data_IF_044780404412
#
_entry.id   IF_044780404412
#
_cell.length_a   1.000
_cell.length_b   1.000
_cell.length_c   1.000
_cell.angle_alpha   90.00
_cell.angle_beta   90.00
_cell.angle_gamma   90.00
#
_symmetry.space_group_name_H-M   'P 1'
#
loop_
_entity.id
_entity.type
_entity.pdbx_description
1 polymer ?
#
# COMPACT_ATOMS: atom_id res chain seq x y z
N UNK A 1 12.63 -0.79 1.09
CA UNK A 1 14.39 -1.56 1.69
C UNK A 1 15.28 -0.25 1.39
N UNK A 2 15.64 0.61 0.17
CA UNK A 2 16.27 1.44 0.21
C UNK A 2 16.58 2.63 0.96
N UNK A 3 15.17 3.08 1.47
CA UNK A 3 14.81 4.01 2.33
C UNK A 3 15.15 3.98 3.60
N UNK A 4 15.21 2.72 3.97
CA UNK A 4 15.51 2.15 5.34
C UNK A 4 16.73 2.03 5.79
N UNK A 5 18.12 1.86 4.89
CA UNK A 5 19.30 2.06 4.82
C UNK A 5 20.03 3.02 4.70
N UNK A 6 19.14 4.44 4.40
CA UNK A 6 19.66 6.05 4.76
C UNK A 6 19.82 6.32 5.99
N UNK A 7 18.87 5.76 6.73
CA UNK A 7 19.44 6.09 8.21
C UNK A 7 20.69 5.89 8.01
N UNK A 8 21.33 4.60 8.23
CA UNK A 8 22.94 4.77 8.77
C UNK A 8 23.93 5.77 7.95
N UNK A 9 23.11 5.64 6.72
CA UNK A 9 24.27 6.75 5.93
C UNK A 9 23.99 8.31 6.41
N UNK A 10 22.92 8.77 7.23
CA UNK A 10 22.82 10.01 7.74
C UNK A 10 23.80 10.66 8.70
N UNK A 11 24.89 9.19 9.26
CA UNK A 11 25.96 10.05 10.01
C UNK A 11 26.84 10.71 9.18
N UNK A 12 27.13 10.42 8.27
CA UNK A 12 27.78 10.60 7.48
C UNK A 12 27.82 12.26 6.38
N UNK A 13 26.28 12.84 6.30
CA UNK A 13 26.30 13.55 5.38
C UNK A 13 26.16 15.16 5.72
N UNK A 14 27.48 15.39 5.53
CA UNK A 14 27.80 16.70 6.87
C UNK A 14 27.49 17.89 5.57
N UNK A 15 26.89 17.74 4.38
CA UNK A 15 26.54 18.76 3.62
C UNK A 15 24.82 19.45 3.62
N UNK A 16 24.39 20.38 3.80
CA UNK A 16 23.34 20.55 3.69
C UNK A 16 22.03 20.33 2.67
N UNK A 17 22.83 20.56 1.39
CA UNK A 17 22.23 19.89 0.13
C UNK A 17 21.97 18.43 0.38
N UNK A 18 22.95 17.04 1.45
CA UNK A 18 22.69 15.96 1.03
C UNK A 18 21.40 15.57 2.42
N UNK A 19 21.17 16.86 3.55
CA UNK A 19 20.05 16.86 4.48
C UNK A 19 18.88 16.68 4.15
N UNK A 20 19.04 18.23 3.00
CA UNK A 20 17.71 18.92 2.20
C UNK A 20 17.40 17.73 1.52
N UNK A 21 17.85 16.78 0.54
CA UNK A 21 17.87 15.29 -0.29
C UNK A 21 17.19 14.22 0.67
N UNK A 22 17.95 14.40 1.81
CA UNK A 22 17.00 13.06 2.49
C UNK A 22 15.89 13.32 2.92
N UNK A 23 15.60 14.89 3.67
CA UNK A 23 14.46 15.14 3.88
C UNK A 23 13.26 15.28 2.55
N UNK A 24 13.76 15.71 1.67
CA UNK A 24 12.98 15.59 0.55
C UNK A 24 12.53 14.19 0.22
N UNK A 25 13.74 12.91 -0.21
CA UNK A 25 13.00 11.40 -0.17
C UNK A 25 12.72 11.02 0.54
N UNK A 26 12.58 11.27 2.36
CA UNK A 26 12.11 10.76 2.98
C UNK A 26 10.48 10.79 3.41
N UNK A 27 9.27 11.63 2.35
CA UNK A 27 8.28 11.37 2.02
C UNK A 27 7.82 10.03 1.28
N UNK A 28 8.37 9.45 0.91
CA UNK A 28 8.08 8.43 0.09
C UNK A 28 6.66 7.71 0.28
N UNK A 29 6.40 7.82 1.86
CA UNK A 29 4.92 7.51 2.18
C UNK A 29 4.01 8.41 2.28
N UNK A 30 4.01 9.66 1.86
CA UNK A 30 3.60 10.86 1.82
C UNK A 30 2.99 10.81 0.33
N UNK A 31 3.72 10.47 -0.47
CA UNK A 31 3.77 9.84 -1.88
C UNK A 31 2.46 9.12 -2.45
N UNK A 32 2.57 7.91 -1.48
CA UNK A 32 1.90 6.89 -1.04
C UNK A 32 0.57 7.03 -0.65
N UNK A 33 0.27 7.99 0.25
CA UNK A 33 -0.99 8.77 0.80
C UNK A 33 -1.61 9.36 -0.22
N UNK A 34 -0.95 9.84 -0.54
CA UNK A 34 -1.54 11.05 -1.60
C UNK A 34 -2.11 10.48 -2.65
N UNK A 35 -1.33 9.25 -2.96
CA UNK A 35 -1.56 8.05 -4.19
C UNK A 35 -2.86 7.69 -4.25
N UNK A 36 -3.01 7.21 -2.86
CA UNK A 36 -4.31 6.47 -1.91
C UNK A 36 -5.61 7.41 -1.92
N UNK A 37 -5.14 8.95 -1.77
CA UNK A 37 -6.39 9.77 -1.87
C UNK A 37 -6.76 10.02 -3.28
N UNK A 38 -5.85 10.53 -3.64
CA UNK A 38 -6.24 11.00 -5.00
C UNK A 38 -6.56 9.32 -6.11
N UNK A 39 -6.51 8.30 -5.93
CA UNK A 39 -7.12 7.23 -6.59
C UNK A 39 -8.48 7.00 -5.93
N UNK A 40 -8.49 6.82 -5.03
CA UNK A 40 -10.20 6.62 -3.91
C UNK A 40 -11.14 7.86 -4.38
N UNK A 41 -10.45 9.35 -4.53
CA UNK A 41 -11.22 10.25 -5.32
C UNK A 41 -11.96 9.73 -6.43
N UNK A 42 -10.82 9.68 -7.38
CA UNK A 42 -11.42 9.21 -9.62
C UNK A 42 -11.52 8.38 -9.26
N UNK A 43 -11.93 7.23 -8.08
CA UNK A 43 -12.55 5.83 -8.73
C UNK A 43 -14.21 6.18 -8.32
N UNK A 44 -14.45 6.65 -6.95
CA UNK A 44 -15.40 6.99 -6.39
C UNK A 44 -16.27 8.34 -7.50
N UNK A 45 -15.79 9.01 -8.12
CA UNK A 45 -15.95 9.51 -9.19
C UNK A 45 -16.57 8.99 -9.89
N UNK A 46 -16.06 8.12 -11.03
CA UNK A 46 -16.30 6.99 -12.02
C UNK A 46 -17.30 6.06 -11.82
N UNK A 47 -17.19 5.40 -10.35
CA UNK A 47 -18.23 5.22 -10.02
C UNK A 47 -20.01 5.29 -9.55
N UNK A 48 -19.83 7.21 -9.39
CA UNK A 48 -21.30 7.71 -9.15
C UNK A 48 -21.75 7.84 -10.32
N UNK A 49 -20.28 8.62 -11.63
CA UNK A 49 -20.94 8.72 -12.82
C UNK A 49 -21.36 7.72 -13.63
N UNK A 50 -21.03 6.67 -13.67
CA UNK A 50 -21.45 4.76 -14.14
C UNK A 50 -22.39 4.47 -13.54
N UNK A 51 -23.31 4.95 -11.89
CA UNK A 51 -23.99 4.54 -11.25
C UNK A 51 -25.35 3.93 -12.42
N UNK A 52 -25.87 2.48 -11.78
CA UNK A 52 -27.06 2.71 -12.75
C UNK A 52 -26.84 2.06 -14.57
N UNK A 53 -25.62 1.96 -14.80
CA UNK A 53 -25.20 2.10 -16.41
C UNK A 53 -25.07 0.08 -16.27
N UNK A 54 -25.87 -0.10 -17.58
CA UNK A 54 -25.27 -1.39 -17.75
C UNK A 54 -23.82 -2.08 -17.91
N UNK A 55 -23.96 -3.06 -17.27
CA UNK A 55 -22.78 -3.58 -16.86
C UNK A 55 -21.51 -2.75 -16.64
N UNK A 56 -22.46 -2.04 -15.21
CA UNK A 56 -21.12 -1.02 -14.44
C UNK A 56 -20.43 -1.88 -13.54
N UNK A 57 -20.36 -3.32 -12.76
CA UNK A 57 -19.09 -3.87 -12.52
C UNK A 57 -18.56 -4.78 -13.31
N UNK A 58 -18.56 -5.06 -14.62
CA UNK A 58 -17.81 -5.70 -15.56
C UNK A 58 -16.83 -4.51 -15.85
N UNK A 59 -17.23 -3.48 -16.54
CA UNK A 59 -16.72 -2.00 -17.10
C UNK A 59 -15.19 -1.42 -15.97
N UNK A 60 -16.17 -1.80 -14.75
CA UNK A 60 -14.89 -1.39 -13.93
C UNK A 60 -13.63 -2.21 -13.76
N UNK A 61 -14.20 -3.51 -13.51
CA UNK A 61 -13.15 -4.48 -13.39
C UNK A 61 -12.43 -5.20 -14.02
N UNK A 62 -12.98 -4.96 -15.56
CA UNK A 62 -11.90 -5.45 -16.71
C UNK A 62 -11.32 -4.35 -16.65
N UNK A 63 -11.13 -2.79 -17.00
CA UNK A 63 -10.43 -1.98 -17.56
C UNK A 63 -9.01 -2.56 -15.94
N UNK A 64 -9.03 -2.50 -14.97
CA UNK A 64 -8.31 -2.46 -13.43
C UNK A 64 -7.30 -3.78 -13.69
N UNK A 65 -8.09 -5.51 -14.19
CA UNK A 65 -7.86 -6.21 -14.55
C UNK A 65 -6.59 -6.34 -15.49
N UNK A 66 -6.99 -5.44 -16.37
CA UNK A 66 -6.51 -5.67 -17.46
C UNK A 66 -5.33 -4.66 -17.38
N UNK A 67 -5.47 -3.89 -16.59
CA UNK A 67 -3.99 -2.59 -16.43
C UNK A 67 -2.98 -2.97 -15.16
N UNK A 68 -3.55 -3.69 -14.10
CA UNK A 68 -3.02 -4.16 -13.08
C UNK A 68 -2.68 -5.67 -13.60
N UNK A 69 -3.20 -6.61 -13.26
CA UNK A 69 -2.88 -8.33 -13.30
C UNK A 69 -1.92 -9.02 -13.62
N UNK A 70 -1.57 -8.13 -15.38
CA UNK A 70 -0.59 -8.67 -15.96
C UNK A 70 0.72 -8.25 -15.73
N UNK A 71 0.93 -7.18 -15.12
CA UNK A 71 2.31 -6.39 -14.56
C UNK A 71 2.48 -7.32 -13.30
N UNK A 72 1.58 -7.44 -12.68
CA UNK A 72 1.30 -7.89 -11.33
C UNK A 72 2.05 -9.19 -10.88
N UNK A 73 1.09 -10.07 -11.89
CA UNK A 73 1.62 -11.78 -11.75
C UNK A 73 2.79 -11.92 -12.47
N UNK A 74 3.25 -11.48 -13.53
CA UNK A 74 4.42 -10.94 -14.64
C UNK A 74 5.80 -10.76 -13.04
N UNK A 75 5.58 -9.81 -12.55
CA UNK A 75 6.48 -9.41 -11.39
C UNK A 75 6.46 -10.02 -10.74
N UNK A 76 5.92 -11.21 -9.96
CA UNK A 76 5.73 -12.59 -9.20
C UNK A 76 6.26 -13.79 -9.89
N UNK A 77 5.79 -13.94 -11.19
CA UNK A 77 6.26 -14.94 -12.15
C UNK A 77 7.96 -14.54 -12.05
N UNK A 78 8.77 -13.96 -12.32
CA UNK A 78 10.26 -13.42 -12.62
C UNK A 78 10.60 -13.34 -11.23
N UNK A 79 9.99 -12.90 -10.15
CA UNK A 79 10.51 -13.16 -8.61
C UNK A 79 10.72 -14.37 -8.45
N UNK A 80 9.53 -15.37 -8.27
CA UNK A 80 9.18 -16.45 -7.44
C UNK A 80 9.91 -17.38 -8.58
N UNK A 81 10.37 -17.50 -9.59
CA UNK A 81 10.20 -18.79 -10.43
C UNK A 81 11.93 -18.17 -11.46
N UNK A 82 11.98 -16.87 -11.69
CA UNK A 82 13.13 -16.67 -12.39
C UNK A 82 14.39 -16.09 -11.94
N UNK A 83 13.93 -15.39 -10.22
CA UNK A 83 15.30 -15.00 -9.68
C UNK A 83 16.08 -15.97 -9.24
N UNK A 84 15.61 -16.91 -9.06
CA UNK A 84 16.29 -18.50 -7.77
C UNK A 84 17.06 -19.06 -9.00
N UNK A 85 16.81 -18.85 -10.26
CA UNK A 85 18.31 -19.62 -11.46
C UNK A 85 19.12 -18.62 -11.90
N UNK A 86 18.87 -17.52 -11.51
CA UNK A 86 19.87 -16.41 -11.94
C UNK A 86 20.90 -15.87 -10.80
N UNK A 87 21.77 -16.15 -11.12
CA UNK A 87 23.06 -15.82 -10.50
C UNK A 87 23.24 -14.22 -9.95
N UNK A 88 23.23 -14.25 -8.72
CA UNK A 88 23.43 -12.77 -8.14
C UNK A 88 21.99 -12.09 -7.92
N UNK A 89 20.76 -12.82 -8.36
CA UNK A 89 19.09 -12.61 -8.15
C UNK A 89 18.76 -13.31 -6.54
N UNK A 90 19.31 -14.59 -6.67
CA UNK A 90 19.15 -15.12 -5.43
C UNK A 90 18.61 -14.72 -4.07
N UNK A 91 19.25 -13.72 -3.75
CA UNK A 91 18.90 -12.70 -2.61
C UNK A 91 17.18 -12.07 -2.88
N UNK A 92 16.49 -11.85 -3.91
CA UNK A 92 15.31 -11.79 -4.45
C UNK A 92 14.36 -12.68 -4.06
N UNK A 93 14.57 -14.05 -3.91
CA UNK A 93 14.12 -15.77 -3.55
C UNK A 93 14.08 -15.90 -2.64
N UNK A 94 15.20 -15.64 -1.54
CA UNK A 94 15.43 -15.85 -0.04
C UNK A 94 14.31 -16.60 0.42
N UNK A 95 13.09 -15.67 0.93
CA UNK A 95 12.34 -15.79 1.74
C UNK A 95 10.93 -16.26 0.80
N UNK A 96 11.04 -17.07 -0.37
CA UNK A 96 9.92 -17.33 -1.50
C UNK A 96 8.96 -18.40 -0.87
N UNK A 97 9.32 -19.63 -0.20
CA UNK A 97 8.09 -20.68 -0.66
C UNK A 97 6.88 -20.85 0.40
N UNK A 98 7.04 -20.04 1.58
CA UNK A 98 6.05 -20.13 2.44
C UNK A 98 5.56 -18.59 2.21
N UNK A 99 6.01 -17.48 2.10
CA UNK A 99 5.33 -16.20 1.80
C UNK A 99 4.42 -16.23 0.55
N UNK A 100 4.99 -17.16 -0.60
CA UNK A 100 4.30 -16.83 -2.44
C UNK A 100 3.25 -17.00 -1.82
N UNK A 101 2.56 -17.06 -1.19
CA UNK A 101 0.94 -16.86 -1.35
C UNK A 101 0.03 -15.91 -0.72
N UNK A 102 0.82 -15.56 0.13
CA UNK A 102 0.35 -13.80 0.25
C UNK A 102 0.22 -12.79 -0.83
N UNK A 103 1.55 -12.81 -1.44
CA UNK A 103 1.57 -12.13 -2.58
C UNK A 103 0.19 -12.75 -4.01
N UNK A 104 0.53 -14.23 -4.26
CA UNK A 104 -0.46 -14.58 -5.14
C UNK A 104 -2.10 -14.30 -4.63
N UNK A 105 -2.54 -13.92 -3.63
CA UNK A 105 -3.77 -13.78 -3.12
C UNK A 105 -4.08 -12.57 -2.89
N UNK A 106 -3.04 -11.27 -2.78
CA UNK A 106 -3.30 -10.01 -3.12
C UNK A 106 -3.32 -9.95 -1.34
N UNK A 107 -2.81 -10.70 -0.29
CA UNK A 107 -2.58 -10.22 0.92
C UNK A 107 -1.66 -10.06 1.55
N UNK A 108 -0.71 -9.26 0.94
CA UNK A 108 0.61 -9.21 0.89
C UNK A 108 0.61 -8.24 2.42
N UNK A 109 -0.09 -7.16 2.51
CA UNK A 109 -0.18 -6.57 3.46
C UNK A 109 -0.50 -7.27 4.89
N UNK A 110 -0.82 -8.48 4.85
CA UNK A 110 -1.39 -9.41 5.89
C UNK A 110 0.04 -10.05 6.14
N UNK A 111 1.01 -10.22 5.30
CA UNK A 111 2.25 -10.95 5.51
C UNK A 111 3.28 -10.53 6.14
N UNK A 112 3.10 -9.18 6.38
CA UNK A 112 4.26 -8.65 7.23
C UNK A 112 3.90 -9.21 8.81
N UNK A 113 2.80 -9.33 9.27
CA UNK A 113 2.73 -9.58 11.46
C UNK A 113 3.31 -11.59 11.07
N UNK A 114 3.13 -11.71 9.80
CA UNK A 114 3.43 -13.06 10.21
C UNK A 114 4.87 -13.63 9.42
N UNK A 115 5.48 -12.34 9.37
CA UNK A 115 7.07 -13.08 9.44
C UNK A 115 7.03 -13.43 7.38
N UNK A 116 6.41 -13.13 6.77
CA UNK A 116 6.11 -13.48 5.70
C UNK A 116 6.64 -12.54 4.13
N UNK A 117 7.22 -11.67 4.79
CA UNK A 117 7.73 -10.29 3.79
C UNK A 117 8.92 -10.83 2.87
N UNK A 118 9.00 -10.43 1.85
CA UNK A 118 9.95 -10.83 0.87
C UNK A 118 10.15 -9.12 0.31
N UNK A 119 11.91 -9.22 1.23
CA UNK A 119 12.45 -7.65 1.08
C UNK A 119 12.00 -7.36 -0.45
N UNK A 120 12.30 -7.51 -1.57
CA UNK A 120 12.21 -6.91 -2.79
C UNK A 120 10.74 -6.90 -3.34
N UNK A 121 9.70 -7.31 -2.49
CA UNK A 121 8.41 -7.03 -2.99
C UNK A 121 7.61 -6.34 -1.75
N UNK A 122 8.63 -4.93 -0.93
CA UNK A 122 7.91 -4.94 0.09
C UNK A 122 6.87 -3.71 -0.30
N UNK A 123 7.04 -3.16 -1.30
CA UNK A 123 6.16 -2.09 -1.98
C UNK A 123 4.82 -3.29 -2.35
N UNK A 124 4.53 -4.02 -2.50
CA UNK A 124 3.31 -4.98 -3.18
C UNK A 124 2.27 -5.43 -1.77
N UNK A 125 2.14 -4.92 -0.34
CA UNK A 125 1.67 -4.31 0.22
C UNK A 125 0.65 -3.15 0.04
N UNK A 126 0.53 -2.25 -0.59
CA UNK A 126 0.15 -1.10 -0.74
C UNK A 126 -0.97 -1.28 -2.27
N UNK A 127 -0.60 -2.05 -3.12
CA UNK A 127 -1.38 -2.68 -4.30
C UNK A 127 -2.10 -3.64 -3.67
N UNK A 128 -1.94 -4.38 -2.63
CA UNK A 128 -2.67 -5.44 -2.01
C UNK A 128 -3.63 -4.45 -1.27
N UNK A 129 -3.81 -3.65 -0.52
CA UNK A 129 -4.39 -2.87 -0.34
C UNK A 129 -5.07 -2.28 -1.05
N UNK A 130 -4.97 -1.52 -2.25
CA UNK A 130 -5.74 -1.25 -3.17
C UNK A 130 -6.62 -2.06 -3.87
N UNK A 131 -6.12 -2.80 -4.32
CA UNK A 131 -7.19 -4.23 -4.69
C UNK A 131 -8.28 -4.70 -3.52
N UNK A 132 -7.91 -4.86 -2.70
CA UNK A 132 -9.27 -4.71 -1.25
C UNK A 132 -9.77 -3.93 -1.42
N UNK A 133 -9.50 -2.59 -1.51
CA UNK A 133 -10.19 -1.76 -1.88
C UNK A 133 -11.44 -2.10 -3.53
N UNK A 134 -10.43 -2.00 -3.99
CA UNK A 134 -11.69 -1.92 -5.33
C UNK A 134 -12.65 -3.40 -5.12
N UNK A 135 -12.44 -4.38 -4.74
CA UNK A 135 -13.23 -5.26 -4.56
C UNK A 135 -14.62 -5.24 -4.00
N UNK A 136 -14.54 -3.92 -3.13
CA UNK A 136 -15.91 -3.80 -1.74
C UNK A 136 -16.41 -2.37 -2.33
N UNK A 137 -15.54 -1.59 -3.04
CA UNK A 137 -16.00 -0.25 -3.01
C UNK A 137 -16.94 0.64 -3.73
N UNK A 138 -16.53 -0.70 -4.61
CA UNK A 138 -17.88 0.23 -6.34
C UNK A 138 -19.40 -0.78 -5.78
N UNK A 139 -19.45 -1.87 -4.98
CA UNK A 139 -20.75 -2.52 -4.17
C UNK A 139 -21.17 -1.57 -3.22
N UNK A 140 -20.09 -0.91 -2.39
CA UNK A 140 -20.53 0.23 -1.56
C UNK A 140 -21.02 1.44 -2.31
N UNK A 141 -20.68 1.90 -3.34
CA UNK A 141 -21.07 3.26 -3.97
C UNK A 141 -22.24 2.64 -4.76
N UNK A 142 -22.85 1.23 -5.44
CA UNK A 142 -24.04 0.93 -6.02
C UNK A 142 -24.83 1.31 -5.04
N UNK A 143 -25.02 0.79 -3.62
CA UNK A 143 -25.62 0.38 -2.27
C UNK A 143 -26.35 2.01 -2.13
N UNK A 144 -24.96 2.80 -1.67
CA UNK A 144 -25.22 3.70 -0.65
C UNK A 144 -25.58 4.61 -1.37
N UNK A 145 -26.52 5.63 -1.08
CA UNK A 145 -26.67 6.87 -1.08
C UNK A 145 -25.28 8.04 -1.24
N UNK A 146 -25.42 8.91 -1.57
CA UNK A 146 -24.17 9.99 -1.85
C UNK A 146 -23.89 10.62 -0.29
N UNK A 147 -24.98 11.11 0.26
CA UNK A 147 -25.08 11.16 2.01
C UNK A 147 -24.40 10.36 2.95
N UNK A 148 -24.72 8.96 2.29
CA UNK A 148 -24.15 7.67 3.38
C UNK A 148 -23.32 8.01 2.98
N UNK A 149 -22.84 7.89 1.90
CA UNK A 149 -21.34 7.68 1.51
C UNK A 149 -20.45 8.66 1.88
N UNK A 150 -21.09 10.01 2.20
CA UNK A 150 -19.95 11.09 2.52
C UNK A 150 -19.89 10.68 4.24
N UNK A 151 -20.63 9.97 4.42
CA UNK A 151 -20.83 9.76 6.22
C UNK A 151 -19.87 8.53 6.50
N UNK A 152 -20.02 7.16 5.44
CA UNK A 152 -18.80 6.18 6.01
C UNK A 152 -17.33 6.65 5.73
N UNK A 153 -17.08 8.03 4.65
CA UNK A 153 -15.79 8.11 4.57
C UNK A 153 -15.44 9.20 5.55
N UNK A 154 -16.35 10.09 5.94
CA UNK A 154 -16.05 10.89 7.46
C UNK A 154 -15.90 10.07 8.54
N UNK A 155 -16.91 8.60 8.91
CA UNK A 155 -16.43 8.00 9.84
C UNK A 155 -15.29 7.60 9.64
N UNK A 156 -14.51 6.91 8.90
CA UNK A 156 -13.21 6.23 8.27
C UNK A 156 -12.25 7.15 8.66
N UNK A 157 -12.11 8.31 8.32
CA UNK A 157 -10.80 9.34 8.20
C UNK A 157 -11.11 9.74 9.67
N UNK A 158 -12.10 10.12 10.56
CA UNK A 158 -11.94 10.42 12.07
C UNK A 158 -11.49 9.25 12.38
N UNK A 159 -12.30 7.78 12.84
CA UNK A 159 -12.09 6.55 13.01
C UNK A 159 -9.78 6.53 13.01
N UNK A 160 -9.95 6.69 11.70
CA UNK A 160 -8.54 6.30 11.22
C UNK A 160 -7.33 7.50 11.92
N UNK A 161 -7.66 8.78 12.50
CA UNK A 161 -7.35 9.37 13.37
C UNK A 161 -7.44 9.61 14.80
N UNK A 162 -8.21 8.38 15.03
CA UNK A 162 -8.83 8.86 16.58
C UNK A 162 -8.05 7.35 17.17
N UNK A 163 -7.97 6.39 16.27
CA UNK A 163 -7.18 4.96 16.32
C UNK A 163 -5.79 5.61 16.43
N UNK A 164 -4.80 6.36 15.37
CA UNK A 164 -3.56 7.31 15.68
C UNK A 164 -3.40 7.86 16.61
N UNK A 165 -4.14 8.46 17.13
CA UNK A 165 -3.64 9.08 18.71
C UNK A 165 -3.94 8.10 19.53
N UNK A 166 -4.94 7.12 19.81
CA UNK A 166 -5.00 6.33 21.15
C UNK A 166 -3.66 5.35 20.88
N UNK A 167 -2.98 5.33 19.61
CA UNK A 167 -1.87 4.26 19.45
C UNK A 167 -0.07 5.19 20.05
N UNK A 168 -0.57 6.61 19.85
CA UNK A 168 0.35 7.62 20.24
C UNK A 168 0.47 7.45 22.07
N UNK A 169 -0.63 7.65 22.13
CA UNK A 169 -1.22 7.56 23.93
C UNK A 169 -0.52 6.48 24.36
N UNK A 170 -1.17 5.36 23.59
CA UNK A 170 -0.90 4.17 24.85
C UNK A 170 0.88 3.69 24.59
N UNK A 171 1.43 3.50 23.39
CA UNK A 171 2.70 3.27 22.82
C UNK A 171 3.80 4.50 22.88
N UNK A 172 3.46 5.50 23.38
CA UNK A 172 5.16 6.40 23.42
C UNK A 172 5.02 6.29 25.10
N UNK A 173 6.06 5.67 25.10
CA UNK A 173 6.53 5.53 26.50
C UNK A 173 6.87 7.15 27.28
N UNK A 174 6.07 7.50 28.67
CA UNK A 174 6.47 8.95 29.05
C UNK A 174 8.07 8.63 29.20
N UNK A 175 8.77 9.40 28.22
CA UNK A 175 10.71 9.67 28.30
C UNK A 175 10.24 11.50 29.48
N UNK A 176 9.27 11.18 30.48
CA UNK A 176 9.01 12.38 31.16
C UNK A 176 9.17 12.28 32.61
N UNK A 177 10.61 11.38 32.69
CA UNK A 177 10.68 11.04 34.20
C UNK A 177 12.23 10.79 34.83
N UNK A 178 13.17 11.52 34.15
CA UNK A 178 14.69 11.46 34.48
C UNK A 178 15.34 12.57 34.62
N UNK A 179 15.01 13.34 35.72
CA UNK A 179 15.52 14.75 35.73
C UNK A 179 16.21 14.46 37.11
#
# INVERSE_FOLDING_TARGET
>A
VLVHNTGTVSGELSSAALRLWASLVNPGWVGVELFFALSGFLITRILLDSKGADGYFRRFYMRRLLRIFPLYYVALAVVFFVAPHVGGLEALAEHGSRSSLWYWTYLANWAQPFGGLVPSLGHFWSLAVEEQFYMVWPALVLVLRERSLAILCTVMVLGALAARAAFFVIFEPTTAGSA
#
